data_IF_527155737369
#
_entry.id   IF_527155737369
#
_cell.length_a   1.000
_cell.length_b   1.000
_cell.length_c   1.000
_cell.angle_alpha   90.00
_cell.angle_beta   90.00
_cell.angle_gamma   90.00
#
_symmetry.space_group_name_H-M   'P 1'
#
loop_
_entity.id
_entity.type
_entity.pdbx_description
1 polymer ?
#
# COMPACT_ATOMS: atom_id res chain seq x y z
N UNK A 1 3.78 -7.93 16.98
CA UNK A 1 3.55 -6.50 16.40
C UNK A 1 4.12 -5.96 14.93
N UNK A 2 5.43 -7.04 14.73
CA UNK A 2 6.31 -7.40 13.82
C UNK A 2 5.47 -7.89 12.45
N UNK A 3 4.62 -9.38 12.90
CA UNK A 3 3.35 -9.82 11.57
C UNK A 3 2.53 -8.93 10.91
N UNK A 4 2.42 -8.33 11.68
CA UNK A 4 1.10 -7.32 11.73
C UNK A 4 1.93 -6.30 10.54
N UNK A 5 2.71 -5.71 10.72
CA UNK A 5 3.90 -4.58 9.77
C UNK A 5 3.68 -5.16 8.53
N UNK A 6 4.08 -6.35 8.66
CA UNK A 6 4.66 -7.30 7.61
C UNK A 6 4.11 -7.70 6.51
N UNK A 7 2.56 -8.18 7.06
CA UNK A 7 1.38 -8.20 6.41
C UNK A 7 0.48 -6.75 5.60
N UNK A 8 0.90 -5.70 6.67
CA UNK A 8 0.26 -4.03 6.16
C UNK A 8 1.10 -3.83 4.83
N UNK A 9 2.30 -3.86 4.97
CA UNK A 9 3.06 -3.32 4.06
C UNK A 9 2.98 -4.19 2.91
N UNK A 10 2.55 -5.30 2.89
CA UNK A 10 3.05 -6.56 2.28
C UNK A 10 1.39 -6.07 1.11
N UNK A 11 -0.13 -6.34 1.84
CA UNK A 11 -1.46 -5.46 1.23
C UNK A 11 -1.42 -4.01 0.72
N UNK A 12 -0.27 -3.14 1.41
CA UNK A 12 0.05 -1.74 0.94
C UNK A 12 0.54 -1.52 -0.58
N UNK A 13 1.48 -2.65 -0.64
CA UNK A 13 2.04 -3.10 -2.62
C UNK A 13 1.03 -3.68 -3.31
N UNK A 14 0.27 -4.63 -2.67
CA UNK A 14 -0.72 -4.84 -3.45
C UNK A 14 -1.99 -4.42 -3.64
N UNK A 15 -1.98 -3.00 -2.60
CA UNK A 15 -3.29 -1.98 -2.90
C UNK A 15 -3.00 -1.31 -3.85
N UNK A 16 -1.76 -1.33 -4.57
CA UNK A 16 -1.26 -0.03 -6.08
C UNK A 16 -1.51 -0.84 -7.05
N UNK A 17 -1.88 -0.50 -8.25
CA UNK A 17 -2.13 -1.30 -9.21
C UNK A 17 -0.80 -1.29 -9.95
N UNK A 18 -0.37 -2.51 -10.68
CA UNK A 18 0.80 -3.38 -10.82
C UNK A 18 1.97 -3.67 -9.90
N UNK A 19 1.21 -3.45 -8.26
CA UNK A 19 2.30 -4.19 -7.01
C UNK A 19 2.43 -5.82 -7.05
N UNK A 20 3.95 -5.35 -7.21
CA UNK A 20 4.38 -7.31 -7.41
C UNK A 20 3.67 -8.19 -5.96
N UNK A 21 3.69 -9.13 -5.92
CA UNK A 21 3.38 -10.16 -5.23
C UNK A 21 4.88 -10.74 -4.14
N UNK A 22 4.61 -10.65 -2.85
CA UNK A 22 5.61 -10.53 -1.97
C UNK A 22 5.22 -12.09 -1.02
N UNK A 23 6.34 -12.91 -0.76
CA UNK A 23 5.85 -14.01 -0.08
C UNK A 23 5.79 -13.27 1.57
N UNK A 24 4.88 -13.83 2.14
CA UNK A 24 4.37 -13.46 3.62
C UNK A 24 5.00 -14.38 4.79
N UNK A 25 5.81 -14.19 5.53
CA UNK A 25 6.01 -15.40 6.45
C UNK A 25 5.42 -14.55 7.85
N UNK A 26 5.31 -15.51 8.77
CA UNK A 26 4.54 -14.97 10.46
C UNK A 26 4.63 -15.97 11.15
N UNK A 27 5.30 -15.54 12.51
CA UNK A 27 5.76 -16.60 13.56
C UNK A 27 6.98 -15.74 14.07
N UNK A 28 7.35 -13.72 13.98
CA UNK A 28 8.01 -13.25 14.50
C UNK A 28 7.97 -13.15 16.00
N UNK A 29 8.77 -13.38 16.85
CA UNK A 29 8.14 -13.11 18.35
C UNK A 29 8.36 -12.24 18.48
N UNK A 30 7.72 -11.10 19.70
CA UNK A 30 7.90 -9.64 20.27
C UNK A 30 9.19 -9.99 20.74
N UNK A 31 9.31 -8.71 20.50
CA UNK A 31 11.39 -7.99 21.56
C UNK A 31 10.45 -6.81 21.53
N UNK A 32 10.92 -6.54 23.37
CA UNK A 32 10.59 -5.82 24.16
C UNK A 32 11.31 -4.72 23.99
N UNK A 33 12.90 -4.93 23.72
CA UNK A 33 14.08 -3.99 23.39
C UNK A 33 13.78 -3.23 22.19
N UNK A 34 13.82 -1.79 22.67
CA UNK A 34 13.81 -0.81 21.42
C UNK A 34 15.01 -1.12 20.43
N UNK A 35 14.95 -0.40 18.75
CA UNK A 35 16.27 -0.59 18.55
C UNK A 35 17.37 0.63 18.73
N UNK A 36 18.43 0.54 18.81
CA UNK A 36 19.35 1.60 19.04
C UNK A 36 19.12 2.83 17.75
N UNK A 37 19.44 3.76 18.19
CA UNK A 37 19.18 4.98 17.47
C UNK A 37 20.13 5.14 16.49
N UNK A 38 19.65 6.06 15.63
CA UNK A 38 20.48 6.44 14.15
C UNK A 38 20.79 5.09 12.89
N UNK A 39 20.34 4.24 13.22
CA UNK A 39 19.89 2.92 12.37
C UNK A 39 19.05 2.65 11.07
N UNK A 40 18.52 3.89 11.38
CA UNK A 40 17.87 4.93 9.81
C UNK A 40 17.76 5.73 8.92
N UNK A 41 18.38 5.81 7.97
CA UNK A 41 18.59 6.59 7.01
C UNK A 41 18.02 7.83 6.97
N UNK A 42 18.65 9.28 6.75
CA UNK A 42 17.86 10.55 6.92
C UNK A 42 17.74 10.71 5.24
N UNK A 43 17.26 11.73 5.18
CA UNK A 43 16.78 11.87 3.64
C UNK A 43 17.99 12.76 2.84
N UNK A 44 19.22 13.01 3.55
CA UNK A 44 19.92 13.73 3.28
C UNK A 44 21.50 13.07 3.26
N UNK A 45 21.03 11.74 3.64
CA UNK A 45 22.63 10.65 3.58
C UNK A 45 23.41 10.74 2.26
N UNK A 46 24.23 10.73 1.85
CA UNK A 46 25.21 10.74 0.59
C UNK A 46 24.56 9.28 -0.11
N UNK A 47 24.89 9.09 -1.10
CA UNK A 47 24.72 6.97 -1.70
C UNK A 47 25.83 6.23 -1.12
N UNK A 48 27.28 7.13 -0.83
CA UNK A 48 27.96 6.14 -0.24
C UNK A 48 27.85 5.82 1.34
N UNK A 49 27.56 6.61 1.94
CA UNK A 49 26.50 6.48 3.16
C UNK A 49 25.63 5.67 3.18
N UNK A 50 24.70 5.71 2.46
CA UNK A 50 23.16 4.70 2.17
C UNK A 50 23.70 3.38 1.91
N UNK A 51 24.72 3.68 0.77
CA UNK A 51 25.02 2.07 0.15
C UNK A 51 25.64 1.22 1.27
N UNK A 52 27.15 2.05 2.06
CA UNK A 52 27.16 1.41 3.41
C UNK A 52 26.09 0.68 4.58
N UNK A 53 25.20 1.62 4.97
CA UNK A 53 24.30 1.72 5.85
C UNK A 53 23.30 0.80 5.57
N UNK A 54 23.69 0.27 4.23
CA UNK A 54 22.80 -1.25 3.74
C UNK A 54 23.52 -2.36 3.72
N UNK A 55 25.19 -1.99 2.97
CA UNK A 55 25.30 -3.40 3.20
C UNK A 55 26.39 -3.91 4.20
N UNK A 56 26.07 -3.19 5.41
CA UNK A 56 26.02 -3.31 6.98
C UNK A 56 24.59 -4.48 7.29
N UNK A 57 23.94 -4.30 6.53
CA UNK A 57 22.38 -5.08 6.49
C UNK A 57 22.17 -6.21 5.58
N UNK A 58 23.53 -6.42 5.05
CA UNK A 58 23.94 -7.32 3.65
C UNK A 58 23.17 -7.00 2.64
N UNK A 59 22.53 -5.96 2.36
CA UNK A 59 21.62 -5.28 1.33
C UNK A 59 22.50 -4.78 0.03
N UNK A 60 22.96 -4.97 -1.03
CA UNK A 60 23.75 -4.89 -1.56
C UNK A 60 23.32 -3.32 -2.15
N UNK A 61 24.33 -2.47 -3.29
CA UNK A 61 23.58 -0.99 -3.83
C UNK A 61 22.50 -1.06 -4.53
N UNK A 62 22.51 -2.52 -5.68
CA UNK A 62 21.28 -2.96 -6.23
C UNK A 62 19.94 -3.11 -5.62
N UNK A 63 20.48 -3.70 -4.93
CA UNK A 63 19.27 -4.11 -3.92
C UNK A 63 18.40 -2.89 -2.98
N UNK A 64 19.26 -1.68 -2.55
CA UNK A 64 18.99 -0.73 -2.32
C UNK A 64 18.07 -0.02 -3.24
N UNK A 65 18.65 0.33 -4.47
CA UNK A 65 17.59 0.57 -5.23
C UNK A 65 16.36 -0.20 -5.31
N UNK A 66 16.36 -1.87 -5.98
CA UNK A 66 15.30 -1.66 -5.61
C UNK A 66 13.97 -1.63 -4.45
N UNK A 67 14.79 -1.58 -3.27
CA UNK A 67 13.69 -0.88 -2.47
C UNK A 67 13.31 0.18 -2.33
N UNK A 68 14.56 1.23 -2.34
CA UNK A 68 13.94 2.37 -2.58
C UNK A 68 12.79 2.79 -3.86
N UNK A 69 12.73 1.95 -4.50
CA UNK A 69 11.50 2.13 -5.96
C UNK A 69 10.05 2.24 -4.87
N UNK A 70 10.03 1.82 -3.43
CA UNK A 70 8.55 2.00 -2.98
C UNK A 70 8.00 3.00 -3.01
N UNK A 71 9.28 4.36 -3.29
CA UNK A 71 8.96 5.37 -3.67
C UNK A 71 8.05 5.93 -4.61
N UNK A 72 7.70 5.10 -5.39
CA UNK A 72 6.99 5.64 -6.55
C UNK A 72 5.32 5.49 -6.18
N UNK A 73 5.01 5.14 -4.77
CA UNK A 73 3.74 5.03 -4.06
C UNK A 73 4.00 5.49 -2.88
N UNK A 74 4.17 7.12 -2.77
CA UNK A 74 4.72 7.62 -1.23
C UNK A 74 4.54 9.15 -1.71
N UNK A 75 4.19 9.65 -0.55
CA UNK A 75 4.41 11.16 -0.12
C UNK A 75 4.83 11.69 0.64
N UNK A 76 5.78 12.87 0.77
CA UNK A 76 6.68 13.62 2.13
C UNK A 76 5.50 13.82 3.05
N UNK A 77 5.30 13.47 4.03
CA UNK A 77 4.98 14.38 4.79
C UNK A 77 6.06 14.96 5.91
N UNK A 78 5.98 16.21 6.40
CA UNK A 78 7.05 17.27 7.16
C UNK A 78 5.89 17.98 7.81
N UNK A 79 6.69 18.04 8.97
CA UNK A 79 5.69 18.90 10.06
C UNK A 79 5.73 20.66 9.70
N UNK A 80 6.51 20.39 8.83
CA UNK A 80 7.05 22.06 8.12
C UNK A 80 6.05 22.31 6.57
N UNK A 81 5.20 21.13 5.97
CA UNK A 81 4.61 21.45 4.96
C UNK A 81 3.16 20.92 4.88
N UNK A 82 2.38 21.44 4.71
CA UNK A 82 1.01 20.67 4.55
C UNK A 82 0.63 20.24 3.31
N UNK A 83 1.47 20.14 2.36
CA UNK A 83 1.24 20.10 1.02
C UNK A 83 1.71 18.19 0.25
N UNK A 84 2.25 17.77 1.42
CA UNK A 84 2.55 15.86 1.70
C UNK A 84 2.98 15.87 -0.36
N UNK A 85 3.75 16.36 -0.50
CA UNK A 85 4.44 16.26 -2.40
C UNK A 85 5.20 14.63 -2.50
N UNK A 86 4.07 13.86 -3.64
CA UNK A 86 5.52 12.90 -3.80
C UNK A 86 6.35 13.21 -4.19
N UNK A 87 6.86 11.51 -4.69
CA UNK A 87 8.16 11.29 -4.64
C UNK A 87 8.41 11.11 -6.50
N UNK A 88 7.12 11.13 -6.94
CA UNK A 88 6.86 11.12 -8.25
C UNK A 88 5.60 11.46 -9.18
N UNK A 89 5.61 11.22 -10.24
CA UNK A 89 3.99 12.02 -10.58
C UNK A 89 2.85 11.22 -10.49
N UNK A 90 2.68 9.73 -10.17
CA UNK A 90 1.75 8.65 -10.07
C UNK A 90 1.90 8.31 -8.58
N UNK A 91 2.14 8.45 -7.64
CA UNK A 91 1.80 8.30 -6.43
C UNK A 91 0.78 6.78 -5.33
N UNK A 92 -0.20 6.29 -6.57
CA UNK A 92 -1.20 5.94 -5.97
C UNK A 92 -0.68 4.54 -7.11
N UNK A 93 0.38 4.61 -7.79
CA UNK A 93 0.69 3.02 -8.86
C UNK A 93 1.80 2.65 -8.57
N UNK A 94 1.75 1.48 -8.53
CA UNK A 94 3.35 0.82 -8.57
C UNK A 94 3.84 0.80 -10.15
N UNK A 95 4.62 1.58 -10.42
CA UNK A 95 5.07 1.71 -11.82
C UNK A 95 7.09 1.86 -11.36
N UNK A 96 7.26 2.52 -12.82
CA UNK A 96 8.83 3.07 -13.10
C UNK A 96 8.75 4.69 -12.77
N UNK A 97 7.87 5.23 -12.34
CA UNK A 97 7.86 6.44 -12.74
C UNK A 97 8.76 7.41 -12.18
N UNK A 98 9.17 6.94 -10.91
CA UNK A 98 10.03 7.31 -9.17
C UNK A 98 11.35 7.16 -10.69
N UNK A 99 12.02 6.01 -10.91
CA UNK A 99 13.33 6.10 -11.28
C UNK A 99 13.90 6.65 -12.48
N UNK A 100 12.27 7.11 -13.25
CA UNK A 100 12.46 8.17 -14.59
C UNK A 100 12.35 9.55 -13.81
N UNK A 101 11.92 9.67 -12.99
CA UNK A 101 11.62 11.42 -12.45
C UNK A 101 13.08 11.57 -11.84
N UNK A 102 13.94 10.68 -10.90
CA UNK A 102 15.25 10.76 -10.54
C UNK A 102 16.39 10.80 -11.58
N UNK A 103 15.96 10.28 -12.85
CA UNK A 103 16.95 10.21 -13.73
C UNK A 103 16.83 11.80 -14.48
N UNK A 104 15.65 12.76 -14.14
CA UNK A 104 15.59 13.69 -15.17
C UNK A 104 16.51 14.83 -14.39
N UNK A 105 16.85 15.94 -15.21
CA UNK A 105 18.19 17.22 -14.58
C UNK A 105 17.13 17.94 -13.64
N UNK A 106 15.83 17.89 -13.97
CA UNK A 106 14.44 19.34 -12.92
C UNK A 106 13.40 18.28 -12.49
N UNK A 107 13.40 18.75 -11.27
CA UNK A 107 11.76 17.97 -11.26
C UNK A 107 10.83 18.17 -11.43
N UNK A 108 9.69 17.31 -11.85
CA UNK A 108 8.60 18.13 -12.45
C UNK A 108 8.07 18.87 -11.54
N UNK A 109 6.76 19.94 -11.74
CA UNK A 109 6.15 20.36 -10.83
C UNK A 109 5.20 19.42 -9.83
N UNK A 110 5.15 20.24 -8.70
CA UNK A 110 4.76 19.69 -7.48
C UNK A 110 5.04 18.18 -7.09
N UNK A 111 6.48 17.56 -7.81
CA UNK A 111 6.84 16.73 -7.38
C UNK A 111 8.14 16.77 -6.10
N UNK A 112 8.57 16.21 -5.02
CA UNK A 112 9.94 16.66 -3.99
C UNK A 112 10.76 15.07 -4.02
N UNK A 113 11.74 15.68 -4.66
CA UNK A 113 12.76 15.12 -4.96
C UNK A 113 13.68 14.94 -3.34
N UNK A 114 14.00 13.55 -2.66
CA UNK A 114 14.73 13.59 -1.60
C UNK A 114 16.05 13.82 -2.09
N UNK A 115 17.13 15.01 -1.36
CA UNK A 115 18.75 14.48 -1.52
C UNK A 115 18.94 13.10 -2.01
N UNK A 116 18.97 12.56 -0.78
CA UNK A 116 19.18 11.05 -0.77
C UNK A 116 18.92 10.34 -2.41
N UNK A 117 17.65 10.35 -2.66
CA UNK A 117 17.18 9.68 -3.94
C UNK A 117 17.62 10.56 -5.38
N UNK A 118 18.43 11.69 -5.18
CA UNK A 118 18.98 12.14 -6.50
C UNK A 118 20.06 11.89 -6.12
N UNK A 119 21.09 11.71 -4.83
CA UNK A 119 22.27 11.37 -4.90
C UNK A 119 22.25 9.86 -5.45
N UNK A 120 21.76 8.91 -4.69
CA UNK A 120 21.80 7.64 -5.42
C UNK A 120 21.66 7.43 -7.20
N UNK A 121 20.98 8.14 -7.61
CA UNK A 121 19.86 7.93 -8.98
C UNK A 121 21.46 8.84 -9.54
N UNK A 122 22.64 9.35 -9.20
CA UNK A 122 23.14 10.20 -9.59
C UNK A 122 24.59 9.20 -9.55
N UNK A 123 25.12 8.53 -8.36
CA UNK A 123 26.05 7.65 -7.79
C UNK A 123 26.26 6.42 -9.09
N UNK A 124 27.80 6.28 -9.33
CA UNK A 124 28.29 5.50 -10.31
C UNK A 124 27.82 3.90 -9.52
N UNK A 125 27.54 4.22 -8.19
CA UNK A 125 27.66 2.36 -7.98
C UNK A 125 25.72 2.34 -7.94
N UNK A 126 25.20 2.85 -8.20
CA UNK A 126 23.69 2.80 -7.97
C UNK A 126 22.77 3.24 -9.38
N UNK A 127 23.75 4.23 -10.10
CA UNK A 127 22.82 5.15 -11.18
C UNK A 127 22.45 4.10 -12.32
N UNK A 128 23.46 3.25 -13.01
CA UNK A 128 23.26 2.26 -13.65
C UNK A 128 21.66 1.39 -13.73
N UNK A 129 21.42 1.02 -12.25
CA UNK A 129 20.63 0.39 -11.94
C UNK A 129 19.61 1.16 -11.38
N UNK A 130 19.27 2.27 -11.02
CA UNK A 130 17.80 3.12 -11.70
C UNK A 130 17.89 3.71 -12.99
N UNK A 131 18.51 3.58 -14.04
CA UNK A 131 18.89 3.07 -15.52
C UNK A 131 17.84 1.96 -16.10
N UNK A 132 18.39 1.15 -15.37
CA UNK A 132 18.04 -0.61 -15.68
C UNK A 132 15.94 -0.48 -15.56
N UNK A 133 16.12 -0.18 -14.02
CA UNK A 133 14.76 0.04 -13.97
C UNK A 133 13.57 0.97 -13.93
N UNK A 134 14.00 2.13 -14.04
CA UNK A 134 13.33 2.88 -15.10
C UNK A 134 12.43 2.42 -16.45
N UNK A 135 13.32 1.27 -17.09
CA UNK A 135 13.05 0.66 -18.60
C UNK A 135 12.90 -0.68 -18.08
N UNK A 136 12.62 -1.04 -17.54
CA UNK A 136 12.35 -2.79 -16.90
C UNK A 136 11.56 -3.10 -15.63
N UNK A 137 10.13 -2.63 -15.81
CA UNK A 137 9.37 -2.89 -14.65
C UNK A 137 9.67 -3.96 -14.01
N UNK A 138 9.21 -5.45 -14.81
CA UNK A 138 9.49 -6.75 -14.32
C UNK A 138 10.60 -7.18 -13.41
N UNK A 139 11.66 -6.43 -14.19
CA UNK A 139 13.11 -6.80 -13.35
C UNK A 139 13.18 -6.24 -12.12
N UNK A 140 12.37 -4.84 -12.01
CA UNK A 140 12.54 -4.06 -10.51
C UNK A 140 11.49 -4.97 -9.76
N UNK A 141 9.95 -5.28 -10.70
CA UNK A 141 9.73 -6.14 -9.25
C UNK A 141 9.66 -7.21 -8.93
N UNK A 142 10.79 -7.97 -9.31
CA UNK A 142 11.36 -9.47 -9.19
C UNK A 142 12.41 -8.94 -8.30
N UNK A 143 13.31 -7.68 -8.28
CA UNK A 143 14.30 -7.54 -7.55
C UNK A 143 13.53 -6.81 -5.98
N UNK A 144 12.96 -5.93 -6.37
CA UNK A 144 11.63 -5.78 -5.23
C UNK A 144 11.30 -6.51 -4.20
N UNK A 145 10.33 -7.83 -4.73
CA UNK A 145 10.24 -8.82 -3.67
C UNK A 145 11.14 -9.52 -3.43
N UNK A 146 12.27 -9.77 -3.84
CA UNK A 146 13.59 -10.19 -3.61
C UNK A 146 13.94 -9.62 -2.41
N UNK A 147 14.51 -8.24 -2.42
CA UNK A 147 14.56 -7.68 -1.30
C UNK A 147 14.25 -7.43 -0.29
N UNK A 148 12.94 -7.16 -0.39
CA UNK A 148 11.41 -6.71 0.86
C UNK A 148 11.48 -7.88 1.53
N UNK A 149 11.49 -9.48 1.12
CA UNK A 149 12.03 -10.53 1.35
C UNK A 149 13.28 -10.74 2.37
N UNK A 150 14.07 -10.32 1.93
CA UNK A 150 15.57 -10.18 2.76
C UNK A 150 15.55 -9.45 4.04
N UNK A 151 14.92 -8.03 3.47
CA UNK A 151 14.45 -7.00 4.96
C UNK A 151 13.36 -7.72 5.53
N UNK A 152 12.15 -8.34 5.43
CA UNK A 152 11.51 -8.61 6.15
C UNK A 152 12.18 -9.78 7.37
N UNK A 153 13.00 -10.42 6.71
CA UNK A 153 13.73 -11.41 8.09
C UNK A 153 14.95 -10.97 8.26
N UNK A 154 15.35 -9.70 8.80
CA UNK A 154 16.58 -9.13 9.26
C UNK A 154 16.30 -9.21 10.93
N UNK A 155 17.18 -9.98 11.56
CA UNK A 155 16.79 -9.88 12.45
C UNK A 155 15.76 -11.03 13.23
N UNK A 156 15.53 -11.97 12.42
CA UNK A 156 14.67 -13.30 12.69
C UNK A 156 15.62 -14.43 12.71
N UNK A 157 16.09 -14.68 14.33
CA UNK A 157 17.14 -15.78 14.38
C UNK A 157 16.47 -17.18 13.83
N UNK A 158 15.17 -17.78 13.96
CA UNK A 158 14.32 -18.75 13.85
C UNK A 158 13.72 -18.99 12.60
N UNK A 159 14.28 -18.58 11.76
CA UNK A 159 14.01 -18.30 9.98
C UNK A 159 12.60 -19.54 9.72
N UNK A 160 13.47 -20.77 9.89
CA UNK A 160 12.69 -22.20 9.43
C UNK A 160 11.86 -22.21 10.62
N UNK A 161 11.38 -21.42 11.60
CA UNK A 161 10.27 -21.33 12.30
C UNK A 161 9.25 -20.77 11.82
N UNK A 162 9.67 -19.57 10.66
CA UNK A 162 8.08 -19.10 10.37
C UNK A 162 7.07 -19.80 9.64
N UNK A 163 6.14 -19.32 9.26
CA UNK A 163 5.21 -19.99 8.45
C UNK A 163 5.02 -19.29 7.38
N UNK A 164 4.99 -19.72 6.05
CA UNK A 164 4.48 -19.19 4.91
C UNK A 164 2.97 -19.03 4.61
N UNK A 165 2.49 -17.61 4.85
CA UNK A 165 1.27 -17.44 4.48
C UNK A 165 0.80 -16.70 3.40
N UNK A 166 1.77 -16.64 2.40
CA UNK A 166 1.24 -15.87 1.17
C UNK A 166 -0.10 -15.70 0.66
N UNK A 167 -0.59 -17.23 0.63
CA UNK A 167 -2.09 -17.17 0.39
C UNK A 167 -2.84 -16.49 0.62
N UNK A 168 -3.17 -15.67 1.67
CA UNK A 168 -3.81 -14.83 3.05
C UNK A 168 -3.84 -13.39 2.01
N UNK A 169 -2.82 -12.93 1.00
CA UNK A 169 -2.87 -11.82 0.52
C UNK A 169 -3.66 -11.81 -0.65
N UNK A 170 -4.57 -10.93 -0.92
CA UNK A 170 -5.30 -10.42 -2.16
C UNK A 170 -4.66 -10.54 -3.19
N UNK A 171 -5.33 -11.45 -4.12
CA UNK A 171 -4.54 -11.08 -5.57
C UNK A 171 -4.43 -9.44 -6.25
N UNK A 172 -3.40 -9.43 -6.73
CA UNK A 172 -2.74 -8.38 -7.23
C UNK A 172 -3.68 -7.69 -7.62
N UNK A 173 -4.02 -6.56 -7.56
CA UNK A 173 -5.51 -5.89 -8.20
C UNK A 173 -5.17 -5.70 -9.40
N UNK A 174 -6.27 -6.66 -10.45
CA UNK A 174 -5.95 -7.32 -11.77
C UNK A 174 -5.72 -5.96 -12.88
N UNK A 175 -4.80 -5.94 -14.00
CA UNK A 175 -5.08 -5.61 -14.85
C UNK A 175 -6.60 -5.65 -15.08
N UNK A 176 -7.08 -5.20 -16.08
CA UNK A 176 -8.58 -5.59 -16.71
C UNK A 176 -7.97 -6.68 -17.76
N UNK A 177 -8.43 -8.20 -17.56
CA UNK A 177 -8.01 -9.24 -17.90
C UNK A 177 -8.48 -9.43 -19.19
N UNK A 178 -7.93 -9.67 -20.36
CA UNK A 178 -7.81 -9.45 -21.54
C UNK A 178 -9.01 -10.82 -21.83
N UNK A 179 -10.24 -10.63 -22.44
CA UNK A 179 -10.95 -11.97 -22.44
C UNK A 179 -10.22 -13.27 -23.10
N UNK A 180 -10.14 -13.79 -22.51
CA UNK A 180 -9.41 -15.07 -23.30
C UNK A 180 -11.15 -16.02 -23.04
N UNK A 181 -11.49 -16.72 -23.72
CA UNK A 181 -12.19 -17.15 -24.60
C UNK A 181 -12.00 -18.93 -23.62
N UNK A 182 -13.36 -18.64 -22.58
CA UNK A 182 -13.26 -20.26 -21.91
C UNK A 182 -14.84 -20.60 -22.38
N UNK A 183 -14.60 -21.95 -22.74
CA UNK A 183 -15.59 -22.96 -23.64
C UNK A 183 -17.25 -22.72 -23.10
N UNK A 184 -18.00 -22.92 -23.62
CA UNK A 184 -19.44 -22.83 -23.51
C UNK A 184 -19.67 -23.81 -22.17
N UNK A 185 -20.16 -23.21 -20.96
CA UNK A 185 -21.56 -23.67 -20.55
C UNK A 185 -21.91 -22.65 -20.08
N UNK A 186 -23.65 -22.82 -20.34
CA UNK A 186 -24.93 -22.24 -19.34
C UNK A 186 -25.07 -20.95 -18.47
N UNK A 187 -25.53 -19.95 -19.01
CA UNK A 187 -26.15 -18.82 -18.16
C UNK A 187 -26.42 -18.70 -16.97
N UNK A 188 -25.80 -19.21 -15.95
CA UNK A 188 -26.02 -18.46 -14.25
C UNK A 188 -26.26 -17.47 -14.10
N UNK A 189 -27.25 -17.36 -13.54
CA UNK A 189 -27.40 -15.89 -13.09
C UNK A 189 -26.43 -15.65 -12.03
N UNK A 190 -25.57 -14.73 -11.84
CA UNK A 190 -24.45 -14.29 -10.95
C UNK A 190 -24.35 -12.92 -10.43
N UNK A 191 -26.45 -12.73 -9.43
CA UNK A 191 -26.24 -11.77 -8.70
C UNK A 191 -25.06 -11.52 -7.62
N UNK A 192 -23.94 -10.69 -7.40
CA UNK A 192 -23.53 -10.38 -6.60
C UNK A 192 -23.61 -9.27 -4.91
N UNK A 193 -23.67 -9.72 -3.89
CA UNK A 193 -24.38 -9.12 -3.00
C UNK A 193 -23.23 -8.75 -2.04
N UNK A 194 -22.85 -6.95 -1.75
CA UNK A 194 -21.76 -6.95 -1.06
C UNK A 194 -22.37 -5.90 0.22
N UNK A 195 -22.23 -6.65 1.49
CA UNK A 195 -22.68 -5.84 2.73
C UNK A 195 -21.66 -4.82 3.02
N UNK A 196 -21.65 -3.88 3.55
CA UNK A 196 -20.85 -2.79 4.05
C UNK A 196 -21.30 -2.61 5.81
N UNK A 197 -20.43 -2.83 6.30
CA UNK A 197 -20.10 -3.15 8.07
C UNK A 197 -19.49 -1.64 8.74
N UNK A 198 -20.49 -1.35 9.62
CA UNK A 198 -19.88 -0.36 10.21
C UNK A 198 -19.56 -1.10 11.74
N UNK A 199 -18.33 -0.60 12.21
CA UNK A 199 -17.89 -1.10 13.52
C UNK A 199 -17.94 0.21 14.76
N UNK A 200 -18.92 0.00 15.73
CA UNK A 200 -18.84 1.00 16.07
C UNK A 200 -18.06 0.38 18.06
N UNK A 201 -17.75 1.47 18.25
CA UNK A 201 -16.65 0.92 19.80
C UNK A 201 -17.04 1.75 20.65
N UNK A 202 -17.71 1.06 21.78
CA UNK A 202 -18.46 1.80 22.82
C UNK A 202 -17.64 1.14 24.10
N UNK A 203 -17.66 2.11 24.98
CA UNK A 203 -16.76 2.14 26.58
C UNK A 203 -17.51 1.73 27.44
N UNK A 204 -17.42 0.22 28.32
CA UNK A 204 -18.35 -0.12 29.51
C UNK A 204 -18.01 0.96 30.60
N UNK A 205 -19.08 1.44 30.84
CA UNK A 205 -19.03 2.82 32.29
C UNK A 205 -19.76 2.53 33.14
N UNK A 206 -20.59 1.15 33.23
CA UNK A 206 -21.06 0.70 34.18
C UNK A 206 -21.59 -0.89 34.30
N UNK A 207 -21.51 -1.59 35.19
CA UNK A 207 -22.03 -2.67 35.41
C UNK A 207 -22.99 -2.94 36.14
N UNK A 208 -24.20 -3.87 36.50
CA UNK A 208 -25.13 -4.61 37.43
C UNK A 208 -24.18 -5.45 38.57
N UNK A 209 -24.27 -5.41 39.57
CA UNK A 209 -23.89 -5.78 40.75
C UNK A 209 -23.51 -7.43 41.06
N UNK A 210 -24.04 -8.22 40.18
CA UNK A 210 -24.48 -9.63 40.34
C UNK A 210 -23.22 -10.37 38.70
N UNK A 211 -22.63 -9.26 38.44
CA UNK A 211 -21.36 -9.80 37.41
C UNK A 211 -20.00 -9.88 37.90
N UNK A 212 -19.73 -11.18 38.72
CA UNK A 212 -18.31 -11.40 38.84
C UNK A 212 -16.90 -10.83 38.41
N UNK A 213 -17.30 -10.90 37.04
CA UNK A 213 -16.42 -10.63 36.21
C UNK A 213 -16.68 -9.47 34.95
N UNK A 214 -16.54 -8.31 35.24
CA UNK A 214 -17.19 -7.46 34.04
C UNK A 214 -15.99 -6.57 33.79
N UNK A 215 -15.99 -6.65 32.27
CA UNK A 215 -14.44 -5.63 31.69
C UNK A 215 -15.45 -4.05 31.69
N UNK A 216 -15.10 -3.36 32.85
CA UNK A 216 -15.32 -2.23 33.07
C UNK A 216 -14.34 -1.34 32.70
N UNK A 217 -14.54 -0.24 31.65
CA UNK A 217 -13.52 0.17 31.18
C UNK A 217 -12.80 -0.40 30.14
N UNK A 218 -13.52 -1.86 29.67
CA UNK A 218 -12.83 -2.05 28.24
C UNK A 218 -13.73 -1.48 27.45
N UNK A 219 -13.02 -1.32 26.03
CA UNK A 219 -13.56 -1.37 24.65
C UNK A 219 -14.37 -2.37 24.31
N UNK A 220 -15.79 -2.14 23.95
CA UNK A 220 -16.48 -3.64 22.88
C UNK A 220 -16.92 -2.94 21.74
N UNK A 221 -16.65 -3.90 20.86
CA UNK A 221 -16.78 -3.58 19.44
C UNK A 221 -17.89 -4.33 18.85
N UNK A 222 -19.09 -3.25 18.19
CA UNK A 222 -20.03 -4.10 17.69
C UNK A 222 -20.05 -3.83 16.13
N UNK A 223 -20.70 -4.58 15.43
CA UNK A 223 -20.49 -4.59 14.14
C UNK A 223 -22.50 -4.38 13.40
N UNK A 224 -22.52 -3.35 13.10
CA UNK A 224 -23.80 -3.22 12.58
C UNK A 224 -23.63 -2.77 10.46
N UNK A 225 -24.48 -3.76 10.11
CA UNK A 225 -24.51 -3.84 8.70
C UNK A 225 -25.29 -2.26 7.98
N UNK A 226 -24.61 -1.64 7.23
CA UNK A 226 -24.96 0.05 7.38
C UNK A 226 -25.58 -0.26 5.54
N UNK A 227 -24.98 -0.92 4.95
CA UNK A 227 -25.60 -0.69 3.45
C UNK A 227 -25.44 -2.34 3.06
N UNK A 228 -26.39 -2.31 2.03
CA UNK A 228 -26.53 -4.22 1.43
C UNK A 228 -26.55 -3.28 -0.37
N UNK A 229 -25.41 -3.78 -0.98
CA UNK A 229 -25.64 -3.24 -2.41
C UNK A 229 -25.58 -4.82 -3.45
N UNK A 230 -26.83 -4.65 -3.68
CA UNK A 230 -27.41 -6.12 -5.05
C UNK A 230 -27.31 -5.51 -6.51
N UNK A 231 -25.87 -5.93 -7.10
CA UNK A 231 -25.89 -5.77 -8.52
C UNK A 231 -26.51 -7.06 -9.32
N UNK A 232 -27.60 -6.64 -9.56
CA UNK A 232 -28.75 -7.18 -10.32
C UNK A 232 -28.46 -6.60 -12.15
N UNK A 233 -27.81 -7.79 -13.17
CA UNK A 233 -27.05 -7.37 -14.31
C UNK A 233 -28.78 -7.45 -15.06
N UNK A 234 -29.56 -6.12 -15.59
CA UNK A 234 -29.69 -6.33 -16.55
C UNK A 234 -29.90 -5.82 -18.02
N UNK A 235 -29.90 -7.46 -19.03
CA UNK A 235 -29.69 -6.81 -20.25
C UNK A 235 -30.71 -5.94 -21.03
N UNK A 236 -30.23 -4.62 -21.11
CA UNK A 236 -31.06 -3.75 -22.09
C UNK A 236 -29.93 -4.58 -23.68
N UNK A 237 -30.81 -5.10 -24.74
CA UNK A 237 -30.98 -5.40 -25.98
C UNK A 237 -30.84 -4.33 -26.80
N UNK A 238 -29.62 -4.08 -27.58
CA UNK A 238 -29.24 -3.20 -28.79
C UNK A 238 -30.59 -3.49 -29.57
N UNK A 239 -31.15 -2.31 -30.12
CA UNK A 239 -32.17 -2.51 -31.09
C UNK A 239 -31.40 -0.71 -31.78
N UNK A 240 -31.54 -1.14 -33.62
CA UNK A 240 -31.23 0.07 -34.24
C UNK A 240 -32.06 0.59 -34.65
N UNK A 241 -32.34 1.92 -35.07
CA UNK A 241 -33.53 2.31 -35.91
C UNK A 241 -33.17 3.60 -35.93
N UNK A 242 -33.61 4.48 -37.26
CA UNK A 242 -33.35 5.50 -37.46
C UNK A 242 -34.48 6.45 -37.08
N UNK A 243 -34.35 8.39 -36.73
CA UNK A 243 -35.81 9.16 -37.65
C UNK A 243 -35.68 9.54 -35.90
N UNK A 244 -35.55 11.41 -36.44
CA UNK A 244 -36.53 12.58 -36.28
C UNK A 244 -36.66 12.87 -34.94
N UNK A 245 -36.24 14.34 -35.11
CA UNK A 245 -37.10 15.59 -33.48
C UNK A 245 -37.62 14.95 -32.64
N UNK A 246 -38.22 14.99 -31.41
CA UNK A 246 -38.86 16.86 -31.22
C UNK A 246 -38.93 16.62 -29.52
N UNK A 247 -39.52 18.01 -29.23
CA UNK A 247 -39.29 18.61 -27.90
C UNK A 247 -40.46 17.93 -26.95
N UNK A 248 -39.69 17.81 -25.71
CA UNK A 248 -40.97 18.40 -24.58
C UNK A 248 -40.54 18.06 -22.92
N UNK A 249 -40.20 19.24 -22.27
CA UNK A 249 -40.12 19.77 -21.38
C UNK A 249 -41.49 19.74 -20.82
N UNK A 250 -41.96 19.71 -19.06
CA UNK A 250 -41.41 20.11 -17.60
C UNK A 250 -41.86 19.33 -16.30
N UNK A 251 -41.77 19.37 -15.56
CA UNK A 251 -41.93 19.79 -13.96
C UNK A 251 -41.63 19.21 -13.08
N UNK A 252 -40.73 20.35 -12.25
CA UNK A 252 -39.96 20.34 -11.17
C UNK A 252 -41.06 19.94 -10.11
N UNK A 253 -40.17 18.89 -8.80
CA UNK A 253 -41.10 18.84 -7.05
C UNK A 253 -39.30 18.57 -6.24
N UNK A 254 -39.10 20.41 -5.59
CA UNK A 254 -37.99 19.60 -4.81
C UNK A 254 -38.69 19.35 -3.46
N UNK A 255 -37.96 18.74 -2.32
CA UNK A 255 -37.84 19.38 -0.68
C UNK A 255 -36.42 19.33 -0.78
N UNK A 256 -36.46 20.43 0.23
CA UNK A 256 -35.06 20.94 1.19
C UNK A 256 -34.82 19.76 2.53
N UNK A 257 -34.03 19.52 2.74
CA UNK A 257 -32.84 19.05 3.94
C UNK A 257 -31.22 19.69 3.66
N UNK A 258 -30.78 19.87 4.56
CA UNK A 258 -29.59 20.46 5.04
C UNK A 258 -28.85 18.70 5.51
N UNK A 259 -28.17 17.90 4.42
CA UNK A 259 -27.01 17.20 5.20
C UNK A 259 -25.53 17.61 4.60
N UNK A 260 -25.08 17.54 6.22
CA UNK A 260 -23.82 18.00 6.45
C UNK A 260 -22.77 16.92 5.41
N UNK A 261 -21.33 17.69 4.64
CA UNK A 261 -20.35 17.70 3.80
C UNK A 261 -20.18 16.20 3.71
N UNK A 262 -19.89 15.32 2.15
CA UNK A 262 -19.75 13.92 2.62
C UNK A 262 -18.16 13.98 2.66
N UNK A 263 -17.58 13.43 3.72
CA UNK A 263 -16.43 13.07 3.85
C UNK A 263 -15.89 11.63 3.11
N UNK A 264 -15.22 12.44 1.69
CA UNK A 264 -14.87 11.23 1.17
C UNK A 264 -14.10 10.30 1.61
N UNK A 265 -14.11 9.34 1.86
CA UNK A 265 -13.83 7.76 2.39
C UNK A 265 -13.12 7.27 0.62
N UNK A 266 -11.87 7.73 0.50
CA UNK A 266 -10.95 7.19 -0.61
C UNK A 266 -10.11 6.11 -0.37
N UNK A 267 -10.68 5.35 -0.90
CA UNK A 267 -9.79 4.22 -0.98
C UNK A 267 -8.24 4.19 -1.85
N UNK A 268 -7.42 4.92 -1.07
CA UNK A 268 -6.17 5.20 -1.68
C UNK A 268 -5.22 4.38 -0.95
N UNK A 269 -4.39 4.03 -2.06
CA UNK A 269 -3.10 3.37 -1.53
C UNK A 269 -2.33 3.86 -0.32
N UNK A 270 -2.42 3.02 0.49
CA UNK A 270 -2.07 3.59 1.65
C UNK A 270 -0.26 3.57 1.52
N UNK A 271 0.20 4.89 1.43
CA UNK A 271 1.64 4.76 0.76
C UNK A 271 2.49 3.99 2.16
N UNK A 272 3.22 3.30 1.64
CA UNK A 272 4.27 2.70 2.25
C UNK A 272 5.34 3.94 2.67
N UNK A 273 5.04 4.98 3.38
CA UNK A 273 6.00 5.78 3.38
C UNK A 273 7.34 5.12 4.17
N UNK A 274 8.69 5.72 4.01
CA UNK A 274 9.83 5.37 4.04
C UNK A 274 10.13 5.43 5.82
N UNK A 275 9.33 5.90 6.21
CA UNK A 275 8.71 5.41 7.81
C UNK A 275 8.72 3.87 8.08
N UNK A 276 7.44 3.44 7.12
CA UNK A 276 7.14 2.34 7.16
C UNK A 276 7.95 1.04 6.90
N UNK A 277 9.01 1.63 5.74
CA UNK A 277 10.58 0.67 5.47
C UNK A 277 11.25 0.89 6.59
N UNK A 278 11.48 1.96 7.28
CA UNK A 278 12.72 2.13 8.22
C UNK A 278 12.01 1.40 9.58
N UNK A 279 10.80 1.86 9.93
CA UNK A 279 9.92 1.53 11.12
C UNK A 279 10.51 -0.22 11.65
N UNK A 280 10.33 -0.90 10.02
CA UNK A 280 10.83 -2.42 10.05
C UNK A 280 12.04 -2.74 10.09
N UNK A 281 12.98 -1.79 9.80
CA UNK A 281 14.76 -1.72 9.96
C UNK A 281 14.56 -1.82 11.67
N UNK A 282 14.01 -0.71 12.33
CA UNK A 282 13.82 -0.22 13.23
C UNK A 282 13.55 -1.24 14.88
N UNK A 283 12.35 -2.08 14.29
CA UNK A 283 12.18 -3.18 15.38
C UNK A 283 13.09 -4.18 15.55
N UNK A 284 13.93 -4.62 14.98
CA UNK A 284 14.92 -5.80 14.96
C UNK A 284 16.12 -5.77 15.15
N UNK A 285 16.89 -4.36 15.71
CA UNK A 285 18.46 -3.80 15.66
C UNK A 285 18.82 -4.75 17.84
N UNK A 286 18.09 -5.76 17.96
CA UNK A 286 19.05 -6.09 19.11
C UNK A 286 19.72 -6.86 19.09
N UNK A 287 20.06 -7.62 18.31
CA UNK A 287 20.90 -8.53 18.41
C UNK A 287 22.46 -8.60 17.02
N UNK A 288 23.25 -7.51 16.79
CA UNK A 288 24.17 -7.50 16.48
C UNK A 288 25.11 -6.33 17.39
N UNK A 289 25.44 -7.53 18.32
CA UNK A 289 26.46 -7.14 19.64
C UNK A 289 26.15 -8.46 20.30
#
# INVERSE_FOLDING_TARGET
>A
MADLLQAGAKVGVLACPGGPRIRMFVGRPEDKTPAPVGLLPPVFFTADQLIDLFANKTVSPGGLVALIGAHTASRNHSATTTLAPPQDRTPGKWDTEYFSEHLRPNASAGVFRFPSDVSLAQSPRTGPVFQQFSAAKGAWDEAYAKEYIRMSLMGVKKINALRECSKVLPRAADKPEPDEPEPSSTPSHRSSTSVVYQTRTYTVTSCPPDKTNCPYGSHATSLAPVSTITAEADHHANANAHGHTDVTSPVRAAPTSKAPVPVTAGAGCLSASLYAVAAMVGLLATSFM
#
